data_IF_308809883962
#
_entry.id   IF_308809883962
#
_cell.length_a   1.000
_cell.length_b   1.000
_cell.length_c   1.000
_cell.angle_alpha   90.00
_cell.angle_beta   90.00
_cell.angle_gamma   90.00
#
_symmetry.space_group_name_H-M   'P 1'
#
loop_
_entity.id
_entity.type
_entity.pdbx_description
1 polymer ?
#
# COMPACT_ATOMS: atom_id res chain seq x y z
N UNK A 1 -1.01 -23.31 -41.70
CA UNK A 1 0.44 -23.99 -41.02
C UNK A 1 -0.32 -23.57 -39.57
N UNK A 2 -1.11 -25.08 -39.26
CA UNK A 2 -0.84 -24.90 -38.04
C UNK A 2 -0.03 -25.11 -37.00
N UNK A 3 1.26 -24.29 -36.48
CA UNK A 3 1.99 -24.75 -35.13
C UNK A 3 1.50 -25.55 -34.13
N UNK A 4 1.34 -26.85 -34.54
CA UNK A 4 1.31 -27.97 -32.94
C UNK A 4 2.51 -27.46 -31.52
N UNK A 5 1.46 -26.67 -30.75
CA UNK A 5 1.89 -26.05 -29.55
C UNK A 5 2.52 -27.09 -28.12
N UNK A 6 3.51 -27.75 -28.66
CA UNK A 6 3.78 -28.70 -27.80
C UNK A 6 3.53 -27.97 -26.23
N UNK A 7 2.54 -28.75 -25.53
CA UNK A 7 2.07 -28.66 -24.34
C UNK A 7 3.45 -28.40 -23.37
N UNK A 8 4.06 -27.08 -22.80
CA UNK A 8 4.68 -27.20 -22.12
C UNK A 8 4.12 -27.44 -21.01
N UNK A 9 4.52 -28.61 -20.12
CA UNK A 9 4.11 -29.10 -18.35
C UNK A 9 4.44 -27.85 -17.77
N UNK A 10 3.32 -26.95 -17.38
CA UNK A 10 3.36 -26.02 -16.61
C UNK A 10 3.80 -26.44 -15.10
N UNK A 11 4.69 -25.95 -14.63
CA UNK A 11 5.03 -26.32 -13.28
C UNK A 11 4.38 -25.72 -12.56
N UNK A 12 3.90 -26.08 -11.09
CA UNK A 12 3.09 -25.55 -10.26
C UNK A 12 3.26 -24.49 -9.26
N UNK A 13 3.46 -23.45 -9.94
CA UNK A 13 3.38 -22.03 -9.17
C UNK A 13 1.44 -21.69 -8.95
N UNK A 14 0.95 -22.93 -9.57
CA UNK A 14 -0.76 -22.47 -9.39
C UNK A 14 -1.37 -22.38 -7.71
N UNK A 15 -0.56 -22.85 -6.65
CA UNK A 15 -0.71 -23.12 -5.35
C UNK A 15 -0.32 -22.13 -4.21
N UNK A 16 0.78 -21.03 -5.01
CA UNK A 16 1.25 -19.67 -4.04
C UNK A 16 -0.28 -18.55 -4.56
N UNK A 17 -0.38 -18.49 -5.44
CA UNK A 17 -1.13 -17.29 -5.71
C UNK A 17 -2.85 -17.08 -5.05
N UNK A 18 -3.68 -18.54 -5.15
CA UNK A 18 -4.79 -18.37 -4.38
C UNK A 18 -4.66 -18.07 -3.03
N UNK A 19 -3.87 -18.31 -2.27
CA UNK A 19 -3.61 -18.56 -0.93
C UNK A 19 -3.25 -16.79 -0.54
N UNK A 20 -2.77 -15.66 -1.33
CA UNK A 20 -2.46 -14.75 -0.66
C UNK A 20 -4.00 -13.63 -0.73
N UNK A 21 -4.88 -14.07 -1.85
CA UNK A 21 -6.03 -12.76 -1.37
C UNK A 21 -6.88 -13.67 -0.45
N UNK A 22 -7.03 -15.03 -0.53
CA UNK A 22 -8.03 -15.65 0.77
C UNK A 22 -7.50 -14.90 1.95
N UNK A 23 -6.05 -14.80 2.36
CA UNK A 23 -5.90 -14.20 3.33
C UNK A 23 -6.39 -12.59 3.85
N UNK A 24 -6.01 -11.90 2.54
CA UNK A 24 -6.36 -10.58 2.93
C UNK A 24 -8.24 -10.43 3.05
N UNK A 25 -8.72 -10.80 2.34
CA UNK A 25 -10.05 -11.38 2.67
C UNK A 25 -10.67 -11.57 3.64
N UNK A 26 -9.93 -12.61 4.07
CA UNK A 26 -10.21 -12.80 6.08
C UNK A 26 -9.66 -12.07 7.07
N UNK A 27 -8.80 -11.26 7.02
CA UNK A 27 -8.16 -10.31 7.72
C UNK A 27 -9.84 -8.72 7.40
N UNK A 28 -10.26 -8.92 6.09
CA UNK A 28 -10.83 -7.56 5.71
C UNK A 28 -12.42 -7.79 6.64
N UNK A 29 -12.68 -9.22 6.72
CA UNK A 29 -14.15 -10.05 7.03
C UNK A 29 -14.11 -10.30 8.69
N UNK A 30 -12.58 -10.58 8.95
CA UNK A 30 -12.37 -10.35 11.19
C UNK A 30 -12.89 -9.03 11.08
N UNK A 31 -12.36 -8.46 10.43
CA UNK A 31 -12.35 -6.41 10.86
C UNK A 31 -13.78 -6.19 10.42
N UNK A 32 -14.55 -6.01 9.54
CA UNK A 32 -15.90 -5.93 9.41
C UNK A 32 -17.03 -6.68 10.50
N UNK A 33 -16.63 -7.91 10.71
CA UNK A 33 -17.30 -8.66 11.95
C UNK A 33 -17.24 -7.76 13.25
N UNK A 34 -16.03 -7.43 13.23
CA UNK A 34 -15.40 -6.67 14.71
C UNK A 34 -16.58 -5.63 14.30
N UNK A 35 -16.35 -5.06 14.04
CA UNK A 35 -16.82 -3.77 13.64
C UNK A 35 -18.64 -3.41 13.76
N UNK A 36 -19.56 -4.48 13.30
CA UNK A 36 -20.64 -5.09 13.27
C UNK A 36 -20.85 -5.35 14.74
N UNK A 37 -19.99 -6.35 15.66
CA UNK A 37 -19.85 -6.38 17.06
C UNK A 37 -19.93 -5.66 17.58
N UNK A 38 -19.34 -4.65 17.30
CA UNK A 38 -19.22 -3.30 18.55
C UNK A 38 -20.25 -2.24 17.91
N UNK A 39 -20.33 -2.23 16.80
CA UNK A 39 -21.83 -1.24 16.58
C UNK A 39 -22.87 -1.84 17.20
N UNK A 40 -23.16 -3.14 17.41
CA UNK A 40 -24.42 -3.59 17.65
C UNK A 40 -24.10 -3.29 19.67
N UNK A 41 -22.87 -4.12 19.97
CA UNK A 41 -23.00 -3.35 21.48
C UNK A 41 -23.13 -2.18 21.66
N UNK A 42 -22.72 -1.50 20.99
CA UNK A 42 -22.90 -0.16 21.31
C UNK A 42 -24.40 0.56 21.53
N UNK A 43 -25.24 -0.15 20.25
CA UNK A 43 -26.43 -0.12 20.38
C UNK A 43 -27.20 -1.02 21.46
N UNK A 44 -27.30 -1.67 21.67
CA UNK A 44 -27.50 -2.25 23.09
C UNK A 44 -27.21 -1.49 24.09
N UNK A 45 -26.51 -0.79 24.32
CA UNK A 45 -25.94 -0.26 25.69
C UNK A 45 -26.71 1.41 25.57
N UNK A 46 -26.88 2.00 24.64
CA UNK A 46 -27.61 2.71 24.33
C UNK A 46 -29.08 3.24 24.34
N UNK A 47 -29.95 1.60 23.56
CA UNK A 47 -30.92 1.05 24.42
C UNK A 47 -30.91 0.64 25.52
N UNK A 48 -30.58 0.18 26.56
CA UNK A 48 -30.51 -0.27 27.91
C UNK A 48 -30.18 1.02 28.50
N UNK A 49 -29.62 2.53 28.37
CA UNK A 49 -29.56 3.81 28.86
C UNK A 49 -30.74 4.50 28.94
N UNK A 50 -31.68 3.89 28.02
CA UNK A 50 -32.88 5.60 27.86
C UNK A 50 -32.37 6.76 27.35
N UNK A 51 -31.01 7.26 27.54
CA UNK A 51 -30.48 8.12 26.97
C UNK A 51 -29.56 8.24 25.68
N UNK A 52 -29.76 8.50 24.69
CA UNK A 52 -29.50 8.56 23.67
C UNK A 52 -28.44 9.75 23.16
N UNK A 53 -27.33 9.71 24.21
CA UNK A 53 -26.10 10.54 23.83
C UNK A 53 -26.12 10.51 21.83
N UNK A 54 -26.21 11.94 22.03
CA UNK A 54 -25.95 12.05 19.81
C UNK A 54 -24.73 11.36 19.34
N UNK A 55 -23.95 11.28 20.35
CA UNK A 55 -22.58 11.06 19.84
C UNK A 55 -22.00 9.99 19.65
N UNK A 56 -22.54 9.08 20.57
CA UNK A 56 -22.34 7.37 20.68
C UNK A 56 -23.48 7.06 19.20
N UNK A 57 -24.67 7.48 19.40
CA UNK A 57 -25.34 7.20 18.14
C UNK A 57 -24.96 7.74 17.00
N UNK A 58 -23.99 8.73 16.88
CA UNK A 58 -23.07 8.83 15.44
C UNK A 58 -22.08 7.41 15.33
N UNK A 59 -21.45 7.85 16.51
CA UNK A 59 -20.30 6.02 16.46
C UNK A 59 -20.47 4.62 15.75
N UNK A 60 -22.28 4.54 16.65
CA UNK A 60 -22.71 3.33 16.06
C UNK A 60 -23.42 2.97 14.80
N UNK A 61 -23.68 4.48 14.04
CA UNK A 61 -24.25 4.36 12.50
C UNK A 61 -22.90 4.18 12.26
N UNK A 62 -21.78 4.81 12.38
CA UNK A 62 -20.68 5.10 11.34
C UNK A 62 -19.84 3.57 11.48
N UNK A 63 -20.07 2.54 12.80
CA UNK A 63 -19.50 1.67 12.98
C UNK A 63 -20.17 0.55 12.57
N UNK A 64 -21.82 0.31 12.09
CA UNK A 64 -22.65 -0.05 11.23
C UNK A 64 -22.30 -0.10 10.22
N UNK A 65 -22.05 1.31 9.34
CA UNK A 65 -22.11 1.60 7.62
C UNK A 65 -20.50 0.86 7.41
N UNK A 66 -19.45 1.29 8.73
CA UNK A 66 -18.26 0.69 7.69
C UNK A 66 -18.35 -0.77 7.94
N UNK A 67 -18.60 -1.51 8.85
CA UNK A 67 -18.82 -3.45 8.83
C UNK A 67 -19.58 -3.67 7.68
N UNK A 68 -21.16 -2.67 7.64
CA UNK A 68 -21.79 -3.62 6.48
C UNK A 68 -20.53 -3.02 4.71
N UNK A 69 -20.30 -1.90 4.79
CA UNK A 69 -19.67 -1.77 3.82
C UNK A 69 -18.52 -2.21 3.30
N UNK A 70 -17.70 -2.76 4.46
CA UNK A 70 -16.27 -3.58 4.27
C UNK A 70 -16.31 -5.30 3.73
N UNK A 71 -17.91 -5.42 4.44
CA UNK A 71 -18.16 -6.91 4.43
C UNK A 71 -18.89 -7.08 2.45
N UNK A 72 -19.76 -5.53 2.20
CA UNK A 72 -20.01 -6.04 0.94
C UNK A 72 -18.85 -5.16 -0.16
N UNK A 73 -17.64 -5.15 0.25
CA UNK A 73 -16.56 -4.29 -0.73
C UNK A 73 -16.85 -2.98 -1.46
N UNK A 74 -18.09 -2.07 -0.90
CA UNK A 74 -18.48 -0.94 -1.36
C UNK A 74 -17.35 -0.24 -1.37
N UNK A 75 -17.61 0.82 -2.51
CA UNK A 75 -16.82 1.84 -2.37
C UNK A 75 -16.55 3.09 -1.76
N UNK A 76 -18.40 3.52 -1.20
CA UNK A 76 -18.29 4.73 -0.48
C UNK A 76 -17.89 4.26 0.55
N UNK A 77 -17.91 3.44 1.59
CA UNK A 77 -17.26 3.03 2.59
C UNK A 77 -15.89 3.14 3.16
N UNK A 78 -15.24 3.52 2.13
CA UNK A 78 -13.83 4.05 2.27
C UNK A 78 -13.51 5.18 2.02
N UNK A 79 -14.28 6.19 1.09
CA UNK A 79 -14.55 7.45 1.24
C UNK A 79 -15.05 7.71 3.00
N UNK A 80 -16.11 7.49 2.80
CA UNK A 80 -16.25 7.41 4.55
C UNK A 80 -15.59 7.05 5.57
N UNK A 81 -14.25 5.90 5.58
CA UNK A 81 -13.67 5.62 6.32
C UNK A 81 -12.51 7.00 6.39
N UNK A 82 -12.28 7.46 5.26
CA UNK A 82 -11.47 8.24 5.16
C UNK A 82 -11.87 9.62 5.50
N UNK A 83 -13.11 9.91 5.00
CA UNK A 83 -13.29 11.38 5.72
C UNK A 83 -13.57 11.42 6.84
N UNK A 84 -14.12 10.36 7.64
CA UNK A 84 -14.84 10.34 9.10
C UNK A 84 -13.37 10.44 9.79
N UNK A 85 -12.28 9.64 9.48
CA UNK A 85 -11.32 9.33 10.39
C UNK A 85 -10.88 10.65 11.13
N UNK A 86 -9.94 11.80 10.04
CA UNK A 86 -9.27 12.77 10.95
C UNK A 86 -10.72 13.33 11.92
N UNK A 87 -12.08 13.58 11.61
CA UNK A 87 -12.92 14.01 12.80
C UNK A 87 -13.04 13.00 13.92
N UNK A 88 -13.14 11.60 13.61
CA UNK A 88 -13.33 10.67 14.89
C UNK A 88 -12.27 10.92 15.88
N UNK A 89 -10.77 10.73 15.32
CA UNK A 89 -9.63 11.19 16.00
C UNK A 89 -9.48 12.60 16.79
N UNK A 90 -9.59 13.52 16.06
CA UNK A 90 -9.94 15.24 16.75
C UNK A 90 -10.86 15.17 17.75
N UNK A 91 -11.95 14.40 17.47
CA UNK A 91 -12.74 14.18 18.77
C UNK A 91 -12.42 12.91 19.86
N UNK A 92 -12.05 12.34 19.31
CA UNK A 92 -10.89 11.16 20.45
C UNK A 92 -9.73 12.06 21.38
N UNK A 93 -9.30 12.55 20.67
CA UNK A 93 -8.48 13.38 21.96
C UNK A 93 -9.30 14.78 22.66
N UNK A 94 -10.19 14.68 21.90
CA UNK A 94 -11.00 16.07 22.59
C UNK A 94 -11.56 15.74 24.10
N UNK A 95 -12.17 13.85 23.74
CA UNK A 95 -12.78 13.43 24.82
C UNK A 95 -12.08 13.35 25.63
N UNK A 96 -10.50 12.91 25.17
CA UNK A 96 -9.12 12.17 26.37
C UNK A 96 -9.16 13.46 27.55
N UNK A 97 -9.29 14.30 26.82
CA UNK A 97 -8.66 15.51 27.64
C UNK A 97 -9.89 15.93 28.76
N UNK A 98 -11.28 16.03 28.47
CA UNK A 98 -12.25 16.38 28.71
C UNK A 98 -12.71 15.34 30.30
N UNK A 99 -12.55 13.94 29.81
CA UNK A 99 -12.88 12.56 30.82
C UNK A 99 -11.56 11.83 30.61
N UNK A 100 -10.98 11.78 31.37
CA UNK A 100 -9.56 10.29 31.23
C UNK A 100 -9.87 9.43 31.62
N UNK A 101 -11.52 9.55 32.91
CA UNK A 101 -11.35 7.74 33.33
C UNK A 101 -12.12 7.07 32.72
N UNK A 102 -12.93 7.47 31.48
CA UNK A 102 -14.23 7.07 30.54
C UNK A 102 -13.61 6.48 29.51
N UNK A 103 -13.01 8.19 28.52
CA UNK A 103 -12.13 8.21 27.26
C UNK A 103 -11.50 6.88 27.46
N UNK A 104 -10.58 6.59 28.21
CA UNK A 104 -9.29 5.38 28.08
C UNK A 104 -9.83 4.18 27.23
N UNK A 105 -11.13 3.66 28.00
CA UNK A 105 -11.27 2.59 27.01
C UNK A 105 -11.85 2.43 26.26
N UNK A 106 -12.36 3.72 25.18
CA UNK A 106 -12.95 4.09 24.36
C UNK A 106 -12.36 4.19 22.85
N UNK A 107 -11.43 5.83 23.68
CA UNK A 107 -10.44 5.86 22.89
C UNK A 107 -9.31 5.24 22.11
N UNK A 108 -8.87 3.96 22.60
CA UNK A 108 -7.79 3.05 22.45
C UNK A 108 -8.40 2.18 20.67
N UNK A 109 -9.73 1.93 21.51
CA UNK A 109 -10.32 1.32 20.49
C UNK A 109 -10.79 2.23 19.02
N UNK A 110 -11.27 3.61 19.34
CA UNK A 110 -11.73 4.31 17.81
C UNK A 110 -10.23 4.31 17.26
N UNK A 111 -9.23 4.70 17.97
CA UNK A 111 -7.88 5.27 17.43
C UNK A 111 -7.20 3.95 16.73
N UNK A 112 -7.76 2.25 17.76
CA UNK A 112 -7.14 0.92 16.67
C UNK A 112 -8.19 0.91 15.47
N UNK A 113 -9.21 1.26 15.40
CA UNK A 113 -10.36 1.07 14.48
C UNK A 113 -9.87 2.30 13.60
N UNK A 114 -9.34 3.45 13.63
CA UNK A 114 -9.11 3.87 12.64
C UNK A 114 -7.78 3.82 12.04
N UNK A 115 -6.88 3.77 12.68
CA UNK A 115 -6.04 2.77 12.13
C UNK A 115 -5.66 1.79 11.39
N UNK A 116 -6.77 0.70 11.55
CA UNK A 116 -7.54 -0.16 10.74
C UNK A 116 -8.39 0.45 9.40
N UNK A 117 -8.95 1.24 9.54
CA UNK A 117 -9.72 1.76 8.33
C UNK A 117 -8.97 2.72 7.29
N UNK A 118 -7.81 3.35 8.37
CA UNK A 118 -6.74 3.90 7.11
C UNK A 118 -6.01 2.88 7.02
N UNK A 119 -5.60 1.86 7.18
CA UNK A 119 -5.13 0.85 6.59
C UNK A 119 -5.81 -0.07 5.09
N UNK A 120 -7.20 -0.13 5.74
CA UNK A 120 -7.79 -1.14 4.80
C UNK A 120 -7.79 0.16 3.16
N UNK A 121 -8.10 1.14 3.73
CA UNK A 121 -8.37 2.26 2.68
C UNK A 121 -7.07 2.64 1.58
N UNK A 122 -5.70 1.90 2.24
CA UNK A 122 -4.79 2.59 1.71
C UNK A 122 -3.92 0.94 0.94
N UNK A 123 -4.58 -0.10 1.50
CA UNK A 123 -4.07 -1.67 0.89
C UNK A 123 -5.19 -2.48 -0.18
N UNK A 124 -6.54 -1.45 -0.73
CA UNK A 124 -7.41 -1.96 -1.38
C UNK A 124 -6.91 -1.73 -3.19
N UNK A 125 -6.28 -2.37 -3.95
CA UNK A 125 -5.68 -2.37 -5.09
C UNK A 125 -6.85 -1.83 -5.86
N UNK A 126 -8.34 -1.70 -5.54
CA UNK A 126 -8.98 -1.57 -7.17
C UNK A 126 -9.29 -0.21 -7.39
N UNK A 127 -8.18 0.82 -6.47
CA UNK A 127 -7.34 2.68 -7.19
C UNK A 127 -7.40 2.20 -8.72
N UNK A 128 -6.29 1.19 -8.09
CA UNK A 128 -5.18 0.79 -9.97
C UNK A 128 -6.33 0.47 -10.77
N UNK A 129 -7.52 -0.39 -10.75
CA UNK A 129 -8.61 -1.13 -11.43
C UNK A 129 -9.30 0.15 -12.23
N UNK A 130 -10.11 0.97 -11.69
CA UNK A 130 -10.39 2.30 -12.01
C UNK A 130 -9.39 3.04 -13.05
N UNK A 131 -8.22 3.20 -12.37
CA UNK A 131 -7.40 4.18 -13.04
C UNK A 131 -6.48 3.44 -14.44
N UNK A 132 -6.44 2.44 -14.16
CA UNK A 132 -6.22 1.26 -15.30
C UNK A 132 -7.22 1.75 -16.88
N UNK A 133 -8.66 1.69 -16.20
CA UNK A 133 -9.97 1.45 -17.36
C UNK A 133 -9.62 3.30 -17.77
N UNK A 134 -9.39 4.37 -17.34
CA UNK A 134 -9.32 5.40 -17.38
C UNK A 134 -8.36 6.11 -17.95
N UNK A 135 -7.07 5.51 -18.56
CA UNK A 135 -6.03 5.96 -19.20
C UNK A 135 -6.83 6.11 -20.48
N UNK A 136 -6.66 7.74 -20.48
CA UNK A 136 -6.50 8.24 -22.21
C UNK A 136 -5.32 7.02 -23.21
N UNK A 137 -5.56 6.55 -24.41
CA UNK A 137 -4.48 5.85 -25.31
C UNK A 137 -3.24 6.74 -25.21
N UNK A 138 -2.18 6.71 -24.30
CA UNK A 138 -1.32 7.24 -24.37
C UNK A 138 -0.03 7.67 -25.81
N UNK A 139 -0.40 8.83 -26.15
CA UNK A 139 0.60 9.56 -26.88
C UNK A 139 1.70 8.87 -27.55
N UNK A 140 2.18 7.79 -28.32
CA UNK A 140 3.35 7.15 -28.61
C UNK A 140 4.20 7.84 -27.89
N UNK A 141 4.65 6.58 -26.86
CA UNK A 141 5.72 6.70 -25.78
C UNK A 141 7.61 6.53 -26.31
N UNK A 142 7.71 6.60 -27.76
CA UNK A 142 8.98 6.38 -28.26
C UNK A 142 9.75 7.18 -28.21
N UNK A 143 9.43 8.11 -27.82
CA UNK A 143 10.93 9.50 -27.35
C UNK A 143 11.20 9.47 -25.79
N UNK A 144 12.05 8.15 -25.46
CA UNK A 144 12.44 7.91 -23.97
C UNK A 144 13.96 9.06 -24.17
N UNK A 145 14.43 9.38 -23.04
CA UNK A 145 15.22 10.29 -22.90
C UNK A 145 16.44 9.61 -23.21
N UNK A 146 17.53 9.79 -23.62
CA UNK A 146 18.77 8.97 -23.98
C UNK A 146 19.24 8.61 -22.18
N UNK A 147 20.11 7.57 -21.85
CA UNK A 147 20.60 7.56 -20.26
C UNK A 147 21.92 8.45 -20.24
N UNK A 148 22.14 8.79 -19.29
CA UNK A 148 21.41 8.25 -17.65
C UNK A 148 20.28 9.64 -17.78
N UNK A 149 19.32 9.10 -17.51
CA UNK A 149 18.06 10.05 -16.99
C UNK A 149 17.71 10.15 -15.61
N UNK A 150 17.23 11.58 -15.68
CA UNK A 150 16.77 12.31 -14.10
C UNK A 150 15.70 11.20 -13.99
N UNK A 151 15.43 10.27 -12.86
CA UNK A 151 14.55 10.12 -12.13
C UNK A 151 14.38 10.98 -11.17
N UNK A 152 12.89 11.57 -11.09
CA UNK A 152 12.71 12.89 -10.30
C UNK A 152 12.43 12.28 -8.64
N UNK A 153 13.01 13.14 -7.84
CA UNK A 153 12.92 12.81 -6.46
C UNK A 153 11.58 11.95 -6.04
N UNK A 154 10.70 12.72 -6.75
CA UNK A 154 9.11 12.16 -6.57
C UNK A 154 9.00 10.98 -6.41
N UNK A 155 9.80 10.09 -7.54
CA UNK A 155 9.59 8.49 -7.52
C UNK A 155 10.25 8.28 -7.08
N UNK A 156 11.58 8.63 -6.57
CA UNK A 156 12.14 8.02 -5.80
C UNK A 156 11.38 7.85 -4.16
N UNK A 157 11.30 8.95 -4.22
CA UNK A 157 10.24 9.05 -2.30
C UNK A 157 8.92 7.90 -2.85
N UNK A 158 8.37 7.77 -3.65
CA UNK A 158 7.06 7.29 -3.83
C UNK A 158 7.09 5.86 -4.45
N UNK A 159 8.73 5.58 -4.48
CA UNK A 159 8.90 4.08 -4.63
C UNK A 159 9.24 3.82 -3.30
N UNK A 160 10.11 4.22 -2.75
CA UNK A 160 10.89 3.72 -1.21
C UNK A 160 9.43 3.30 -0.03
N UNK A 161 9.06 4.98 -0.05
CA UNK A 161 7.97 5.25 0.70
C UNK A 161 6.55 4.62 0.35
N UNK A 162 6.02 4.82 -0.66
CA UNK A 162 4.92 4.20 -1.42
C UNK A 162 4.72 2.80 -1.57
N UNK A 163 5.91 1.87 -1.08
CA UNK A 163 5.43 0.66 -0.78
C UNK A 163 4.26 0.03 0.29
N UNK A 164 3.12 -0.50 0.12
CA UNK A 164 2.13 -0.87 1.44
C UNK A 164 2.44 -1.40 2.00
N UNK A 165 3.85 -1.99 1.90
CA UNK A 165 4.38 -3.01 3.35
C UNK A 165 5.62 -1.87 3.90
N UNK A 166 6.01 -0.81 3.31
CA UNK A 166 6.50 0.45 4.14
C UNK A 166 5.73 1.09 5.33
N UNK A 167 4.39 1.89 4.32
CA UNK A 167 3.29 2.33 4.89
C UNK A 167 2.52 1.67 6.46
N UNK A 168 2.53 0.32 6.28
CA UNK A 168 1.83 -0.51 6.91
C UNK A 168 2.75 -0.52 7.75
N UNK A 169 4.23 -0.64 7.99
CA UNK A 169 5.29 -1.35 8.69
C UNK A 169 5.14 0.22 9.57
N UNK A 170 5.05 1.44 8.84
CA UNK A 170 5.09 2.76 10.04
C UNK A 170 3.79 2.95 10.45
N UNK A 171 2.53 2.70 10.35
CA UNK A 171 1.03 2.67 10.35
C UNK A 171 1.12 1.89 11.88
N UNK A 172 1.77 0.60 11.59
CA UNK A 172 1.73 -0.05 12.84
C UNK A 172 2.91 -0.35 14.16
N UNK A 173 3.78 0.22 13.99
CA UNK A 173 4.81 0.81 14.85
C UNK A 173 4.44 2.11 15.17
N UNK A 174 3.80 3.47 14.77
CA UNK A 174 2.94 4.09 15.29
C UNK A 174 2.06 4.12 16.34
N UNK A 175 1.31 3.08 15.78
CA UNK A 175 0.11 2.10 16.47
C UNK A 175 0.38 1.57 17.88
N UNK A 176 1.37 0.44 17.67
CA UNK A 176 2.01 -0.88 18.80
C UNK A 176 2.99 0.48 19.46
N UNK A 177 3.99 1.34 19.09
CA UNK A 177 4.56 2.07 20.09
C UNK A 177 3.82 3.29 21.05
N UNK A 178 2.84 3.63 20.64
CA UNK A 178 2.20 4.90 21.31
C UNK A 178 0.88 4.06 22.39
N UNK A 179 0.64 2.92 21.72
CA UNK A 179 -0.48 2.21 22.47
C UNK A 179 0.36 1.99 24.10
N UNK A 180 1.63 1.76 23.99
CA UNK A 180 2.82 0.35 24.56
C UNK A 180 2.87 2.11 25.80
N UNK A 181 3.63 2.82 25.38
CA UNK A 181 3.74 4.16 26.06
C UNK A 181 2.96 4.99 26.64
N UNK A 182 1.85 5.00 25.70
CA UNK A 182 0.99 5.28 26.68
C UNK A 182 0.44 3.92 28.07
N UNK A 183 0.48 3.05 27.69
CA UNK A 183 -0.36 2.21 29.25
C UNK A 183 1.21 2.14 29.94
N UNK A 184 2.12 2.07 29.45
CA UNK A 184 3.17 2.37 30.77
C UNK A 184 3.32 3.88 31.54
N UNK A 185 3.06 4.46 30.95
CA UNK A 185 2.51 6.10 31.52
C UNK A 185 1.43 5.61 32.61
N UNK A 186 0.38 4.92 32.40
CA UNK A 186 -0.71 5.15 32.77
C UNK A 186 -0.58 4.10 34.00
N UNK A 187 0.36 3.48 34.11
CA UNK A 187 0.48 1.98 35.14
C UNK A 187 1.21 2.42 36.02
N UNK A 188 0.95 3.53 36.29
CA UNK A 188 2.19 4.50 37.82
C UNK A 188 3.50 4.20 37.33
N UNK A 189 4.06 3.27 36.66
CA UNK A 189 5.39 2.62 36.37
C UNK A 189 6.45 3.92 36.08
N UNK A 190 5.92 4.94 35.25
CA UNK A 190 6.45 5.98 35.00
C UNK A 190 6.87 7.31 35.87
N UNK A 191 5.74 7.45 36.50
CA UNK A 191 5.12 8.61 37.16
C UNK A 191 5.34 8.80 39.06
N UNK A 192 4.76 7.71 39.39
CA UNK A 192 5.05 7.84 41.09
C UNK A 192 6.06 7.47 41.50
N UNK A 193 7.26 6.64 40.75
CA UNK A 193 8.91 6.56 41.66
C UNK A 193 9.66 7.39 41.44
N UNK A 194 10.07 8.23 39.86
CA UNK A 194 10.94 9.01 39.60
C UNK A 194 11.10 8.58 38.26
N UNK A 195 10.76 8.48 37.25
CA UNK A 195 11.97 7.62 36.76
C UNK A 195 12.92 7.72 36.64
N UNK A 196 14.26 6.97 36.94
CA UNK A 196 15.61 7.21 36.93
C UNK A 196 15.63 7.35 35.50
N UNK A 197 16.44 8.45 35.18
CA UNK A 197 16.78 8.95 34.08
C UNK A 197 17.68 7.97 33.23
N UNK A 198 18.14 6.69 33.47
CA UNK A 198 18.45 5.21 33.17
C UNK A 198 17.30 4.53 32.13
N UNK A 199 15.90 4.82 32.45
CA UNK A 199 14.69 3.95 32.31
C UNK A 199 14.33 4.64 30.87
N UNK A 200 13.90 5.95 31.10
CA UNK A 200 13.61 6.80 29.52
C UNK A 200 14.15 6.83 28.66
N UNK A 201 16.17 6.46 29.07
CA UNK A 201 16.77 6.60 27.93
C UNK A 201 16.96 4.68 27.48
N UNK A 202 16.77 3.67 28.02
CA UNK A 202 17.05 2.54 27.65
C UNK A 202 15.88 2.65 26.89
N UNK A 203 14.39 3.25 27.61
CA UNK A 203 13.23 2.98 26.41
C UNK A 203 13.63 3.81 25.47
N UNK A 204 13.93 4.63 24.82
CA UNK A 204 14.17 5.74 24.19
C UNK A 204 15.01 4.76 23.30
N UNK A 205 15.95 4.25 23.89
CA UNK A 205 17.40 3.51 22.65
C UNK A 205 16.69 1.74 22.19
N UNK A 206 15.76 1.71 22.76
CA UNK A 206 15.43 0.39 22.50
C UNK A 206 13.98 0.75 21.41
N UNK A 207 13.99 2.11 21.34
CA UNK A 207 13.04 2.66 20.49
C UNK A 207 13.57 2.55 19.26
N UNK A 208 14.74 3.51 19.30
CA UNK A 208 15.57 3.73 18.08
C UNK A 208 16.42 2.39 17.48
N UNK A 209 16.65 1.38 18.24
CA UNK A 209 16.52 -0.10 17.72
C UNK A 209 16.14 -0.16 16.72
N UNK A 210 14.48 -0.52 17.48
CA UNK A 210 13.45 -1.68 16.54
C UNK A 210 13.35 -0.31 15.08
N UNK A 211 12.72 1.07 15.54
CA UNK A 211 13.03 1.80 14.03
C UNK A 211 14.02 1.59 13.52
N UNK A 212 15.05 1.51 13.97
CA UNK A 212 16.69 1.05 13.25
C UNK A 212 16.31 -0.07 12.39
N UNK A 213 16.08 -1.08 13.23
CA UNK A 213 15.95 -2.63 12.33
C UNK A 213 14.63 -2.84 11.38
N UNK A 214 13.99 -1.97 11.40
CA UNK A 214 12.68 -1.86 10.68
C UNK A 214 13.09 -1.19 9.64
N UNK A 215 13.35 0.25 10.21
CA UNK A 215 13.97 1.00 8.60
C UNK A 215 14.90 0.69 7.41
N UNK A 216 15.71 -0.23 8.54
CA UNK A 216 17.01 -0.86 8.14
C UNK A 216 16.24 -2.29 7.38
N UNK A 217 15.43 -2.80 7.62
CA UNK A 217 15.39 -4.26 6.86
C UNK A 217 13.99 -3.94 5.68
N UNK A 218 13.38 -3.17 5.99
CA UNK A 218 12.62 -2.38 5.26
C UNK A 218 13.22 -1.60 3.88
N UNK A 219 14.27 -0.58 4.31
CA UNK A 219 14.54 0.41 3.41
C UNK A 219 15.76 -0.53 2.39
N UNK A 220 16.25 -1.64 2.95
CA UNK A 220 16.99 -2.89 2.28
C UNK A 220 16.48 -3.54 1.32
N UNK A 221 14.43 -4.02 1.97
CA UNK A 221 13.91 -4.83 0.96
C UNK A 221 13.60 -4.33 0.20
N UNK A 222 12.92 -2.52 0.48
CA UNK A 222 12.76 -2.28 -0.89
C UNK A 222 13.81 -1.28 -1.71
N UNK A 223 15.42 -0.93 -0.80
CA UNK A 223 16.17 -1.23 -1.68
C UNK A 223 16.24 -2.11 -2.84
N UNK A 224 16.62 -3.54 -2.71
CA UNK A 224 16.86 -4.31 -3.39
C UNK A 224 16.06 -4.17 -4.50
N UNK A 225 14.66 -4.54 -4.30
CA UNK A 225 13.33 -4.57 -5.25
C UNK A 225 13.39 -3.54 -5.98
N UNK A 226 13.66 -2.35 -5.39
CA UNK A 226 13.49 -0.70 -6.16
C UNK A 226 14.95 -0.96 -7.01
N UNK A 227 16.12 -0.52 -6.76
CA UNK A 227 17.12 -0.83 -7.15
C UNK A 227 17.10 -1.49 -8.48
N UNK A 228 16.90 -2.32 -9.28
CA UNK A 228 16.93 -3.20 -10.28
C UNK A 228 15.97 -2.12 -11.03
N UNK A 229 15.00 -1.69 -10.81
CA UNK A 229 13.67 -0.82 -11.40
C UNK A 229 13.88 0.87 -11.81
N UNK A 230 14.24 1.41 -10.81
CA UNK A 230 15.30 2.36 -10.63
C UNK A 230 16.08 2.44 -11.25
N UNK A 231 16.81 1.61 -11.24
CA UNK A 231 18.46 1.56 -12.44
C UNK A 231 17.60 1.59 -13.92
N UNK A 232 16.99 0.89 -13.63
CA UNK A 232 16.60 0.05 -15.07
C UNK A 232 15.94 1.79 -15.84
N UNK A 233 14.97 2.54 -15.02
CA UNK A 233 14.66 3.67 -15.38
C UNK A 233 15.79 4.69 -15.72
N UNK A 234 17.05 4.65 -14.88
CA UNK A 234 17.77 5.86 -14.99
C UNK A 234 18.83 5.33 -16.08
N UNK A 235 19.00 4.19 -16.29
CA UNK A 235 20.09 3.47 -17.05
C UNK A 235 19.70 2.71 -18.29
N UNK A 236 18.37 2.05 -18.37
CA UNK A 236 18.33 1.10 -19.16
C UNK A 236 18.23 1.71 -20.18
N UNK A 237 18.09 1.19 -21.61
CA UNK A 237 18.00 1.53 -23.17
C UNK A 237 16.75 1.22 -23.48
N UNK A 238 16.17 2.00 -24.48
CA UNK A 238 15.07 1.30 -24.98
C UNK A 238 14.90 0.40 -26.21
N UNK A 239 14.34 -0.50 -26.53
CA UNK A 239 14.29 -1.18 -27.66
C UNK A 239 12.73 -1.87 -27.56
N UNK A 240 12.57 -2.26 -29.11
CA UNK A 240 11.33 -2.83 -29.27
C UNK A 240 11.42 -4.25 -29.20
N UNK A 241 10.34 -5.02 -28.83
CA UNK A 241 9.98 -6.23 -28.12
C UNK A 241 8.57 -6.79 -29.02
N UNK A 242 9.20 -7.84 -29.71
CA UNK A 242 7.88 -8.53 -30.38
C UNK A 242 7.15 -10.08 -29.67
N UNK A 243 5.65 -10.09 -29.52
CA UNK A 243 5.18 -10.79 -28.73
C UNK A 243 5.10 -12.40 -29.51
N UNK A 244 5.85 -12.77 -28.67
CA UNK A 244 6.30 -14.51 -29.15
C UNK A 244 5.07 -15.44 -28.15
N UNK A 245 4.65 -15.24 -27.05
CA UNK A 245 3.49 -16.29 -27.27
C UNK A 245 2.63 -15.57 -25.82
N UNK A 246 0.98 -15.94 -26.41
CA UNK A 246 0.33 -15.26 -25.23
C UNK A 246 -0.41 -16.82 -24.98
N UNK A 247 -0.16 -17.01 -23.63
CA UNK A 247 -1.02 -17.80 -22.84
C UNK A 247 -2.29 -17.64 -22.04
N UNK A 248 -3.53 -18.07 -22.31
CA UNK A 248 -4.26 -17.55 -21.56
C UNK A 248 -4.66 -18.63 -20.07
N UNK A 249 -4.87 -17.77 -18.85
CA UNK A 249 -4.94 -18.85 -17.31
C UNK A 249 -5.95 -18.10 -17.65
N UNK A 250 -6.92 -18.96 -17.52
CA UNK A 250 -8.16 -19.16 -16.77
C UNK A 250 -8.57 -19.23 -15.02
N UNK A 251 -8.22 -18.25 -14.53
CA UNK A 251 -8.87 -18.23 -13.11
C UNK A 251 -9.91 -18.09 -12.51
N UNK A 252 -10.78 -19.42 -13.26
CA UNK A 252 -12.55 -19.66 -12.82
C UNK A 252 -13.04 -18.66 -11.87
N UNK A 253 -12.28 -19.12 -10.23
CA UNK A 253 -12.22 -19.21 -9.10
C UNK A 253 -12.54 -17.61 -8.75
N UNK A 254 -11.86 -16.81 -9.54
CA UNK A 254 -11.58 -14.93 -9.37
C UNK A 254 -12.02 -14.43 -10.02
N UNK A 255 -13.23 -15.11 -10.92
CA UNK A 255 -13.86 -14.22 -11.90
C UNK A 255 -13.16 -13.13 -13.50
N UNK A 256 -12.41 -14.00 -13.49
CA UNK A 256 -11.38 -13.36 -14.76
C UNK A 256 -10.27 -14.30 -15.49
N UNK A 257 -10.19 -14.06 -16.85
CA UNK A 257 -8.97 -14.75 -17.43
C UNK A 257 -7.45 -13.37 -16.92
N UNK A 258 -6.30 -14.01 -16.63
CA UNK A 258 -5.03 -13.85 -16.63
C UNK A 258 -4.23 -14.17 -18.13
N UNK A 259 -3.27 -13.32 -18.60
CA UNK A 259 -2.37 -13.56 -19.92
C UNK A 259 -1.38 -13.40 -19.52
N UNK A 260 -0.50 -15.04 -19.97
CA UNK A 260 0.73 -14.59 -19.71
C UNK A 260 1.19 -14.26 -21.11
N UNK A 261 1.79 -13.25 -20.90
CA UNK A 261 2.21 -12.58 -22.57
C UNK A 261 4.17 -12.85 -22.52
N UNK A 262 4.73 -13.10 -23.37
CA UNK A 262 6.06 -13.31 -23.42
C UNK A 262 6.33 -12.82 -24.59
N UNK A 263 7.34 -11.60 -24.34
CA UNK A 263 7.72 -11.04 -25.84
C UNK A 263 9.55 -10.83 -25.58
N UNK A 264 9.27 -11.08 -27.12
CA UNK A 264 11.50 -11.55 -27.20
C UNK A 264 11.60 -9.36 -27.86
N UNK A 265 12.80 -9.90 -27.50
CA UNK A 265 13.99 -8.75 -28.17
C UNK A 265 15.71 -8.89 -28.57
N UNK A 266 15.92 -8.18 -29.31
CA UNK A 266 17.44 -8.61 -29.53
C UNK A 266 18.48 -7.45 -29.01
N UNK A 267 19.32 -7.73 -28.56
CA UNK A 267 20.43 -6.77 -27.88
C UNK A 267 21.88 -7.57 -28.26
N UNK A 268 22.90 -6.69 -29.33
CA UNK A 268 23.74 -7.21 -29.85
C UNK A 268 24.20 -8.57 -30.69
N UNK A 269 23.07 -9.09 -31.35
CA UNK A 269 22.87 -10.07 -32.09
C UNK A 269 22.15 -11.39 -31.27
N UNK A 270 22.18 -11.08 -29.76
CA UNK A 270 21.36 -11.70 -28.64
C UNK A 270 19.51 -12.02 -28.66
N UNK A 271 18.95 -13.25 -28.79
CA UNK A 271 17.80 -12.81 -28.33
C UNK A 271 17.33 -12.89 -26.78
N UNK A 272 16.38 -12.18 -25.98
CA UNK A 272 16.04 -11.95 -24.74
C UNK A 272 14.55 -12.17 -24.44
N UNK A 273 14.02 -12.70 -23.73
CA UNK A 273 12.96 -12.66 -22.87
C UNK A 273 12.52 -11.74 -22.10
N UNK A 274 10.99 -10.98 -22.24
CA UNK A 274 10.68 -10.74 -20.94
C UNK A 274 9.24 -11.26 -20.96
N UNK A 275 8.75 -11.20 -19.61
CA UNK A 275 7.25 -11.87 -19.43
C UNK A 275 6.54 -11.10 -18.72
N UNK A 276 4.80 -10.84 -19.01
CA UNK A 276 3.94 -9.92 -17.87
C UNK A 276 2.58 -11.20 -17.76
N UNK A 277 1.82 -11.10 -16.86
CA UNK A 277 1.31 -11.31 -16.58
C UNK A 277 -0.22 -10.61 -16.07
N UNK A 278 -0.93 -10.28 -17.10
CA UNK A 278 -1.77 -9.15 -17.32
C UNK A 278 -3.34 -9.67 -17.53
N UNK A 279 -4.04 -9.07 -17.08
CA UNK A 279 -5.69 -9.10 -17.13
C UNK A 279 -6.44 -8.36 -18.37
N UNK A 280 -5.32 -7.61 -19.25
CA UNK A 280 -5.72 -6.20 -19.84
C UNK A 280 -4.63 -6.54 -21.35
N UNK A 281 -5.15 -7.50 -22.11
CA UNK A 281 -4.41 -7.79 -23.07
C UNK A 281 -4.49 -6.50 -23.75
N UNK A 282 -5.65 -6.43 -24.47
CA UNK A 282 -6.05 -5.19 -25.42
C UNK A 282 -5.22 -4.21 -25.44
N UNK A 283 -4.63 -3.99 -24.29
CA UNK A 283 -3.90 -2.46 -24.11
C UNK A 283 -2.52 -2.39 -24.59
N UNK A 284 -1.90 -3.82 -24.43
CA UNK A 284 -0.49 -4.54 -24.63
C UNK A 284 -0.32 -5.26 -25.60
N UNK A 285 -1.29 -5.31 -26.98
CA UNK A 285 -0.86 -5.60 -27.95
C UNK A 285 -1.60 -4.84 -29.00
N UNK A 286 -1.84 -3.38 -29.22
CA UNK A 286 -2.20 -2.24 -29.53
C UNK A 286 -1.43 -2.04 -31.07
N UNK A 287 -0.09 -2.80 -30.65
CA UNK A 287 1.33 -2.26 -31.15
C UNK A 287 1.68 -3.94 -31.95
N UNK A 288 2.29 -3.48 -33.25
CA UNK A 288 3.18 -4.63 -33.41
C UNK A 288 4.35 -5.27 -32.58
N UNK A 289 4.58 -4.12 -32.39
CA UNK A 289 6.09 -4.04 -31.52
C UNK A 289 5.76 -3.12 -30.56
N UNK A 290 6.14 -3.67 -28.81
CA UNK A 290 6.12 -2.81 -27.63
C UNK A 290 7.51 -2.72 -27.01
N UNK A 291 6.88 -1.22 -26.84
CA UNK A 291 8.32 -0.57 -25.92
C UNK A 291 9.56 -1.23 -24.64
N UNK A 292 10.27 -1.58 -24.74
CA UNK A 292 11.09 -2.48 -23.58
C UNK A 292 11.65 -1.69 -23.65
N UNK A 293 12.39 -1.73 -22.33
CA UNK A 293 13.78 -1.01 -21.49
C UNK A 293 14.00 -1.85 -20.98
N UNK A 294 15.04 -1.99 -21.39
CA UNK A 294 16.47 -3.39 -20.87
C UNK A 294 17.94 -2.71 -20.50
N UNK A 295 18.40 -3.54 -19.30
CA UNK A 295 19.46 -2.77 -18.85
C UNK A 295 20.99 -3.06 -19.65
N UNK A 296 21.40 -2.78 -20.04
CA UNK A 296 22.87 -2.77 -21.16
C UNK A 296 23.87 -4.03 -20.82
N UNK A 297 23.69 -4.15 -19.16
CA UNK A 297 24.87 -4.41 -18.55
C UNK A 297 24.19 -5.91 -17.99
N UNK A 298 22.73 -6.42 -17.96
CA UNK A 298 22.26 -7.32 -17.66
C UNK A 298 20.87 -7.11 -18.77
N UNK A 299 21.18 -7.99 -19.76
CA UNK A 299 20.10 -7.31 -20.84
C UNK A 299 18.91 -8.21 -20.27
N UNK A 300 18.60 -9.26 -19.81
CA UNK A 300 17.85 -10.11 -19.81
C UNK A 300 17.34 -9.47 -18.30
N UNK A 301 17.83 -8.22 -17.69
CA UNK A 301 16.63 -7.75 -16.79
C UNK A 301 15.86 -6.29 -17.44
N UNK A 302 14.84 -6.44 -17.87
CA UNK A 302 14.02 -5.26 -18.61
C UNK A 302 12.67 -5.26 -17.90
N UNK A 303 11.61 -4.01 -18.81
CA UNK A 303 10.36 -3.88 -18.70
C UNK A 303 10.05 -3.02 -19.54
N UNK A 304 8.95 -3.85 -19.27
CA UNK A 304 7.35 -3.16 -20.65
C UNK A 304 7.58 -1.82 -20.07
N UNK A 305 7.51 -0.56 -21.24
CA UNK A 305 7.42 0.44 -20.80
C UNK A 305 5.58 1.00 -20.11
N UNK A 306 4.61 -0.01 -21.03
CA UNK A 306 3.63 0.10 -20.10
C UNK A 306 3.38 -0.70 -19.16
N UNK A 307 4.11 -1.48 -18.67
CA UNK A 307 4.19 -2.16 -17.73
C UNK A 307 4.88 -1.37 -15.97
N UNK A 308 5.16 0.11 -16.51
CA UNK A 308 5.44 1.31 -15.41
C UNK A 308 4.58 1.52 -14.84
N UNK A 309 4.63 1.13 -13.36
CA UNK A 309 3.85 1.32 -12.50
C UNK A 309 2.87 2.67 -12.90
N UNK A 310 1.87 2.70 -12.37
CA UNK A 310 0.45 3.18 -12.55
C UNK A 310 0.55 4.72 -13.14
N UNK A 311 1.45 4.87 -12.04
CA UNK A 311 2.07 6.38 -11.02
C UNK A 311 3.67 7.57 -12.18
N UNK A 312 4.09 6.46 -12.83
CA UNK A 312 5.35 6.71 -13.93
C UNK A 312 4.53 6.89 -15.23
N UNK A 313 4.73 8.24 -15.66
CA UNK A 313 4.51 9.62 -16.65
C UNK A 313 5.63 9.44 -17.85
N UNK A 314 6.06 9.35 -18.91
CA UNK A 314 7.01 10.09 -19.58
C UNK A 314 5.80 11.50 -20.34
N UNK A 315 7.25 12.63 -20.30
CA UNK A 315 6.77 13.91 -20.68
C UNK A 315 7.17 13.98 -22.12
N UNK A 316 6.66 15.35 -22.73
CA UNK A 316 7.09 15.05 -23.75
C UNK A 316 8.39 15.26 -24.25
N UNK A 317 9.17 15.51 -23.13
CA UNK A 317 10.87 15.57 -23.64
C UNK A 317 11.41 14.31 -23.31
N UNK A 318 10.42 13.13 -23.05
CA UNK A 318 11.10 11.84 -22.73
C UNK A 318 12.06 11.69 -21.19
N UNK A 319 11.17 12.79 -20.23
CA UNK A 319 11.55 12.15 -18.99
C UNK A 319 11.22 11.56 -18.57
N UNK A 320 11.14 11.09 -17.09
CA UNK A 320 10.06 10.35 -16.61
C UNK A 320 9.39 11.44 -15.51
N UNK A 321 8.37 11.53 -15.16
CA UNK A 321 7.43 12.11 -14.48
C UNK A 321 6.61 11.35 -13.28
N UNK A 322 6.58 11.81 -12.11
CA UNK A 322 5.43 10.99 -11.24
C UNK A 322 4.20 11.65 -11.34
N UNK A 323 3.10 10.71 -12.66
CA UNK A 323 1.10 11.33 -12.55
C UNK A 323 0.87 12.60 -11.46
N UNK A 324 1.34 12.07 -10.43
CA UNK A 324 1.27 13.20 -8.90
C UNK A 324 2.55 14.08 -8.46
N UNK A 325 3.02 15.06 -8.87
CA UNK A 325 4.33 15.38 -8.44
C UNK A 325 4.28 15.29 -7.15
N UNK A 326 3.45 15.43 -6.33
CA UNK A 326 3.64 15.33 -4.72
C UNK A 326 3.24 14.04 -3.63
N UNK A 327 2.74 13.14 -5.24
CA UNK A 327 2.39 11.81 -4.31
C UNK A 327 4.00 11.16 -2.97
N UNK A 328 5.37 11.62 -3.69
CA UNK A 328 5.96 11.11 -2.90
C UNK A 328 6.25 11.67 -1.94
N UNK A 329 6.44 12.85 -1.76
CA UNK A 329 6.52 13.80 -0.48
C UNK A 329 4.89 13.64 0.45
N UNK A 330 3.59 12.90 0.13
CA UNK A 330 2.46 12.42 0.92
C UNK A 330 3.01 11.12 1.83
N UNK A 331 4.06 10.77 0.56
CA UNK A 331 3.82 9.02 1.37
C UNK A 331 5.35 9.26 2.17
N UNK A 332 6.08 10.26 2.66
CA UNK A 332 7.19 10.42 3.45
C UNK A 332 6.33 11.51 4.37
N UNK A 333 5.32 11.82 4.66
CA UNK A 333 4.48 12.24 5.99
C UNK A 333 3.90 11.55 6.70
N UNK A 334 3.77 9.99 6.86
CA UNK A 334 3.54 9.14 7.42
C UNK A 334 4.75 8.39 8.26
N UNK A 335 5.61 7.84 7.79
CA UNK A 335 7.12 8.15 8.58
C UNK A 335 7.16 8.99 9.24
N UNK A 336 7.35 10.55 8.95
CA UNK A 336 7.66 11.58 10.16
C UNK A 336 6.85 12.06 11.06
N UNK A 337 5.59 11.96 10.30
CA UNK A 337 4.03 12.30 11.78
C UNK A 337 4.57 11.05 12.94
N UNK A 338 4.51 9.75 12.13
CA UNK A 338 4.71 8.91 13.19
C UNK A 338 5.67 8.95 14.20
N UNK A 339 7.32 9.86 13.51
CA UNK A 339 8.21 9.95 14.68
C UNK A 339 8.03 10.92 15.61
N UNK A 340 7.35 11.86 14.71
CA UNK A 340 6.97 13.14 15.77
C UNK A 340 6.24 13.10 16.78
N UNK A 341 5.12 12.12 16.51
CA UNK A 341 3.75 11.72 17.55
C UNK A 341 4.99 10.95 18.54
N UNK A 342 5.72 10.20 18.22
CA UNK A 342 6.74 9.33 19.05
C UNK A 342 7.47 10.47 20.20
N UNK A 343 8.32 11.17 19.67
CA UNK A 343 8.73 12.29 19.92
C UNK A 343 8.06 12.98 21.17
N UNK A 344 6.77 13.59 20.95
CA UNK A 344 6.02 14.24 21.73
C UNK A 344 5.37 13.59 22.56
N UNK A 345 5.53 12.19 22.68
CA UNK A 345 4.60 11.71 23.89
C UNK A 345 5.70 10.96 24.61
N UNK A 346 7.20 11.20 24.18
CA UNK A 346 7.66 10.97 24.87
C UNK A 346 8.57 12.20 25.99
N UNK A 347 8.51 12.83 25.02
CA UNK A 347 8.85 14.32 26.06
C UNK A 347 8.05 14.80 26.81
N UNK A 348 6.37 14.49 26.78
CA UNK A 348 5.58 14.96 27.51
C UNK A 348 5.22 14.00 28.38
#
# INVERSE_FOLDING_TARGET
METNMREVDADPVSEIAARADSKWYAGLLVIGLFFLYRSLKLGFSLVKAWHFPILQSILCINYLLLGVGLIKRTYWARTLAFLSSPVIFLFTLFLLQKYPRAAHRSSAYVLAVMAVATFIYLLIPQVEKEFAQSRPPTKRRDNLAPPPRQVPLTLKLAAVCGNPFMLMSWVLTGFVCCGIAYMLRKAGICVEMGMPMGFAVVWLLLWLFFLGVIGYTAGRLAHWILSSDLRLLEQGILSRATLRSQKKIDLRHRGGSVYHLVFEYEVNGRKYHTWMDTPFVARLLDEAEEPIIYDPQKPGNSILLDELPAHVEIDDTGNLKHRYPFMGFVYLIVPLSTLAGMAYLTLK
#
